data_IF_777695881914
#
_entry.id   IF_777695881914
#
_cell.length_a   1.000
_cell.length_b   1.000
_cell.length_c   1.000
_cell.angle_alpha   90.00
_cell.angle_beta   90.00
_cell.angle_gamma   90.00
#
_symmetry.space_group_name_H-M   'P 1'
#
loop_
_entity.id
_entity.type
_entity.pdbx_description
1 polymer ?
#
# COMPACT_ATOMS: atom_id res chain seq x y z
N UNK A 1 27.25 -5.44 -9.99
CA UNK A 1 27.86 -4.37 -9.93
C UNK A 1 26.61 -3.63 -9.06
N UNK A 2 27.09 -2.06 -8.81
CA UNK A 2 26.02 -1.14 -8.15
C UNK A 2 24.91 -0.92 -8.78
N UNK A 3 24.66 -1.70 -10.56
CA UNK A 3 23.84 -1.22 -11.89
C UNK A 3 22.95 -2.61 -11.51
N UNK A 4 22.59 -3.55 -10.92
CA UNK A 4 22.08 -4.95 -11.11
C UNK A 4 20.98 -4.26 -10.23
N UNK A 5 19.86 -5.17 -10.98
CA UNK A 5 18.58 -4.83 -10.40
C UNK A 5 18.84 -6.51 -9.20
N UNK A 6 18.11 -5.57 -8.42
CA UNK A 6 18.08 -6.98 -6.54
C UNK A 6 17.33 -8.55 -7.17
N UNK A 7 16.33 -8.18 -8.28
CA UNK A 7 15.44 -9.02 -8.75
C UNK A 7 16.12 -9.73 -10.44
N UNK A 8 16.18 -10.61 -10.49
CA UNK A 8 17.12 -10.80 -12.26
C UNK A 8 15.96 -10.90 -12.86
N UNK A 9 14.98 -10.11 -13.43
CA UNK A 9 13.92 -10.17 -14.01
C UNK A 9 14.06 -8.78 -15.17
N UNK A 10 15.07 -7.88 -14.94
CA UNK A 10 15.52 -7.12 -16.04
C UNK A 10 17.28 -7.15 -15.86
N UNK A 11 17.67 -7.18 -16.75
CA UNK A 11 19.04 -7.10 -17.08
C UNK A 11 20.08 -5.81 -17.91
N UNK A 12 18.90 -4.80 -17.64
CA UNK A 12 19.64 -3.66 -18.15
C UNK A 12 19.69 -2.70 -19.71
N UNK A 13 19.28 -3.89 -19.84
CA UNK A 13 19.47 -3.19 -21.86
C UNK A 13 18.22 -3.02 -22.34
N UNK A 14 16.79 -3.41 -21.69
CA UNK A 14 15.72 -2.89 -22.21
C UNK A 14 15.20 -1.65 -22.51
N UNK A 15 14.27 -1.78 -23.77
CA UNK A 15 13.69 -0.34 -23.46
C UNK A 15 12.70 -0.07 -22.75
N UNK A 16 12.07 1.04 -23.01
CA UNK A 16 10.76 1.60 -22.07
C UNK A 16 9.60 0.40 -21.70
N UNK A 17 9.79 0.66 -23.21
CA UNK A 17 8.27 -0.72 -23.35
C UNK A 17 8.44 -1.79 -22.88
N UNK A 18 9.97 -2.66 -23.30
CA UNK A 18 10.11 -4.13 -23.25
C UNK A 18 9.49 -3.91 -20.99
N UNK A 19 10.84 -3.15 -20.61
CA UNK A 19 10.86 -3.03 -19.08
C UNK A 19 9.36 -2.62 -18.53
N UNK A 20 8.66 -2.48 -19.14
CA UNK A 20 7.06 -1.97 -19.01
C UNK A 20 6.58 -3.12 -19.34
N UNK A 21 6.71 -3.87 -20.18
CA UNK A 21 6.00 -5.28 -20.15
C UNK A 21 6.39 -6.27 -19.51
N UNK A 22 7.86 -6.64 -18.75
CA UNK A 22 8.41 -7.52 -18.10
C UNK A 22 7.60 -6.98 -16.41
N UNK A 23 7.60 -6.15 -16.07
CA UNK A 23 7.44 -5.69 -14.88
C UNK A 23 5.49 -5.53 -14.81
N UNK A 24 5.06 -5.31 -15.76
CA UNK A 24 3.38 -5.60 -15.56
C UNK A 24 3.26 -7.20 -15.72
N UNK A 25 4.13 -8.12 -16.62
CA UNK A 25 3.92 -9.58 -16.47
C UNK A 25 4.25 -10.16 -15.52
N UNK A 26 5.62 -9.96 -14.40
CA UNK A 26 5.79 -10.16 -12.66
C UNK A 26 4.69 -9.85 -11.94
N UNK A 27 4.30 -8.60 -11.69
CA UNK A 27 3.42 -8.00 -10.81
C UNK A 27 2.16 -9.02 -11.11
N UNK A 28 1.70 -9.45 -12.46
CA UNK A 28 0.42 -10.35 -12.60
C UNK A 28 1.13 -11.86 -12.11
N UNK A 29 1.88 -12.34 -12.37
CA UNK A 29 2.36 -13.43 -11.37
C UNK A 29 2.66 -13.47 -10.24
N UNK A 30 2.62 -12.69 -9.10
CA UNK A 30 2.69 -12.26 -8.04
C UNK A 30 1.18 -12.46 -7.27
N UNK A 31 0.33 -11.69 -8.02
CA UNK A 31 -0.95 -11.25 -8.04
C UNK A 31 -1.74 -12.66 -8.24
N UNK A 32 -1.19 -13.26 -9.07
CA UNK A 32 -1.95 -14.68 -9.21
C UNK A 32 -1.43 -15.71 -8.21
N UNK A 33 -0.33 -15.72 -6.94
CA UNK A 33 0.25 -16.37 -6.30
C UNK A 33 -0.38 -15.80 -4.86
N UNK A 34 -0.64 -14.77 -4.73
CA UNK A 34 -1.28 -14.02 -3.41
C UNK A 34 -2.76 -14.71 -3.63
N UNK A 35 -3.27 -14.50 -4.62
CA UNK A 35 -4.78 -15.21 -4.75
C UNK A 35 -4.25 -16.44 -4.04
N UNK A 36 -3.83 -17.61 -4.26
CA UNK A 36 -3.87 -18.51 -4.13
C UNK A 36 -3.39 -18.76 -3.08
N UNK A 37 -2.90 -17.89 -2.03
CA UNK A 37 -2.39 -18.02 -0.58
C UNK A 37 -3.80 -17.18 -0.15
N UNK A 38 -4.18 -16.02 -0.68
CA UNK A 38 -5.39 -15.80 0.21
C UNK A 38 -6.54 -16.85 0.66
N UNK A 39 -7.25 -17.71 -0.68
CA UNK A 39 -7.64 -18.65 -1.21
C UNK A 39 -7.91 -19.62 0.04
N UNK A 40 -6.42 -19.96 -0.23
CA UNK A 40 -5.98 -21.10 1.17
C UNK A 40 -6.22 -20.58 2.72
N UNK A 41 -6.18 -18.94 3.07
CA UNK A 41 -6.02 -18.63 4.39
C UNK A 41 -7.69 -18.16 4.60
N UNK A 42 -8.26 -18.33 3.71
CA UNK A 42 -9.90 -17.56 3.53
C UNK A 42 -9.73 -15.87 3.54
N UNK A 43 -8.75 -15.28 2.90
CA UNK A 43 -8.50 -14.11 2.58
C UNK A 43 -8.74 -13.72 1.50
N UNK A 44 -9.71 -12.87 1.65
CA UNK A 44 -9.95 -12.02 -0.57
C UNK A 44 -9.75 -11.12 -0.70
N UNK A 45 -9.11 -10.60 -2.11
CA UNK A 45 -8.42 -9.42 -2.10
C UNK A 45 -7.04 -8.84 -1.98
N UNK A 46 -6.67 -9.70 -2.12
CA UNK A 46 -4.82 -9.81 -1.49
C UNK A 46 -4.10 -9.33 -3.18
N UNK A 47 -3.45 -8.42 -3.06
CA UNK A 47 -2.35 -8.22 -3.95
C UNK A 47 -0.98 -7.14 -3.64
N UNK A 48 -0.37 -7.14 -4.76
CA UNK A 48 0.73 -6.10 -4.37
C UNK A 48 0.22 -5.02 -3.61
N UNK A 49 -0.90 -4.45 -4.16
CA UNK A 49 -1.08 -3.31 -3.93
C UNK A 49 -1.85 -2.41 -2.31
N UNK A 50 -2.45 -3.93 -1.83
CA UNK A 50 -2.66 -4.28 -0.72
C UNK A 50 -1.21 -4.68 0.59
N UNK A 51 -0.48 -4.54 0.12
CA UNK A 51 0.65 -4.18 0.95
C UNK A 51 1.13 -3.13 1.12
N UNK A 52 1.09 -2.37 0.20
CA UNK A 52 1.18 -0.59 -0.04
C UNK A 52 0.10 -0.11 1.08
N UNK A 53 -1.23 -0.32 0.68
CA UNK A 53 -1.89 0.09 1.78
C UNK A 53 -2.10 0.01 3.10
N UNK A 54 -1.61 -1.55 3.56
CA UNK A 54 -1.49 -1.79 5.02
C UNK A 54 -0.34 -1.36 5.61
N UNK A 55 0.93 -1.11 4.56
CA UNK A 55 1.63 -0.41 5.55
C UNK A 55 1.43 1.22 5.63
N UNK A 56 0.59 1.91 4.84
CA UNK A 56 0.44 3.60 5.30
C UNK A 56 -0.65 3.26 5.98
N UNK A 57 -1.62 2.17 6.24
CA UNK A 57 -2.84 2.18 7.23
C UNK A 57 -1.88 1.84 8.79
N UNK A 58 -1.07 0.60 8.89
CA UNK A 58 -0.22 0.70 9.84
C UNK A 58 0.30 2.05 10.44
N UNK A 59 0.95 2.37 9.79
CA UNK A 59 2.10 3.69 10.33
C UNK A 59 0.80 4.93 10.82
N UNK A 60 -0.07 5.04 10.04
CA UNK A 60 -0.81 6.04 10.40
C UNK A 60 -1.63 5.57 11.97
N UNK A 61 -2.25 4.05 12.27
CA UNK A 61 -2.24 3.84 13.24
C UNK A 61 -1.59 4.01 14.56
N UNK A 62 -0.18 4.02 14.40
CA UNK A 62 0.69 4.03 15.23
C UNK A 62 1.13 5.29 15.32
N UNK A 63 0.37 6.30 14.50
CA UNK A 63 0.53 7.89 15.12
C UNK A 63 0.76 8.69 14.28
N UNK A 64 1.73 8.15 13.21
CA UNK A 64 2.85 8.59 11.98
C UNK A 64 1.91 9.68 11.28
N UNK A 65 2.43 10.99 11.17
CA UNK A 65 2.15 12.26 10.73
C UNK A 65 1.88 11.87 9.05
N UNK A 66 0.81 11.90 8.23
CA UNK A 66 1.03 11.95 6.95
C UNK A 66 1.95 12.31 5.87
N UNK A 67 2.82 13.93 6.18
CA UNK A 67 4.17 13.66 5.55
C UNK A 67 5.01 12.75 5.61
N UNK A 68 5.22 11.86 7.07
CA UNK A 68 6.14 11.05 6.90
C UNK A 68 5.57 10.13 5.98
N UNK A 69 4.34 9.42 6.37
CA UNK A 69 3.82 8.26 5.08
C UNK A 69 3.93 8.60 4.23
N UNK A 70 3.43 9.86 3.48
CA UNK A 70 3.98 10.33 2.27
C UNK A 70 4.86 10.35 1.78
N UNK A 71 6.02 10.66 2.35
CA UNK A 71 7.66 10.83 1.64
C UNK A 71 7.76 8.96 1.52
N UNK A 72 7.54 8.27 3.24
CA UNK A 72 8.09 6.58 3.42
C UNK A 72 7.09 6.08 1.75
N UNK A 73 6.36 6.51 1.09
CA UNK A 73 5.49 5.83 0.06
C UNK A 73 6.20 6.59 -1.11
N UNK A 74 6.65 7.52 -1.22
CA UNK A 74 7.19 7.79 -2.41
C UNK A 74 6.29 8.96 -3.07
N UNK A 75 5.23 9.41 -2.84
CA UNK A 75 4.22 10.18 -3.53
C UNK A 75 4.72 11.49 -3.36
N UNK A 76 4.59 12.13 -4.21
CA UNK A 76 4.91 13.62 -4.86
C UNK A 76 3.86 14.95 -4.20
N UNK A 77 2.69 14.41 -4.10
CA UNK A 77 1.81 14.59 -3.81
C UNK A 77 0.92 14.48 -2.73
N UNK A 78 1.25 14.92 -1.70
CA UNK A 78 0.08 14.61 -0.11
C UNK A 78 -1.50 14.11 -0.96
N UNK A 79 -2.09 14.66 -1.61
CA UNK A 79 -3.83 14.14 -1.87
C UNK A 79 -3.39 13.12 -2.21
N UNK A 80 -2.55 12.22 -2.97
CA UNK A 80 -2.28 10.67 -2.90
C UNK A 80 -2.79 10.06 -1.59
N UNK A 81 -1.52 10.54 -1.17
CA UNK A 81 -1.57 9.97 0.46
C UNK A 81 -2.90 9.75 1.05
N UNK A 82 -3.62 11.19 1.20
CA UNK A 82 -5.04 11.33 1.61
C UNK A 82 -6.19 10.35 0.84
N UNK A 83 -5.52 10.32 -0.23
CA UNK A 83 -7.48 9.22 -0.50
C UNK A 83 -7.12 7.66 -0.36
N UNK A 84 -5.62 7.90 1.01
CA UNK A 84 -5.79 6.00 0.97
C UNK A 84 -5.73 5.90 2.45
N UNK A 85 -5.98 6.94 3.00
CA UNK A 85 -6.27 7.51 4.44
C UNK A 85 -7.68 8.23 4.63
N UNK A 86 -8.48 8.12 3.63
CA UNK A 86 -9.85 8.75 3.58
C UNK A 86 -11.05 7.69 4.91
N UNK A 87 -10.36 6.67 4.87
CA UNK A 87 -11.12 5.50 5.30
C UNK A 87 -11.56 5.64 6.67
N UNK A 88 -9.75 5.86 7.38
CA UNK A 88 -9.48 5.94 8.39
C UNK A 88 -9.77 7.12 9.15
N UNK A 89 -9.65 7.86 8.31
CA UNK A 89 -9.98 9.54 9.37
C UNK A 89 -11.43 10.00 9.33
N UNK A 90 -12.35 8.78 8.96
CA UNK A 90 -14.06 8.31 9.35
C UNK A 90 -13.69 7.80 10.26
N UNK A 91 -12.88 6.81 10.58
CA UNK A 91 -13.38 5.86 11.85
C UNK A 91 -13.02 6.90 12.90
N UNK A 92 -12.15 7.24 12.92
CA UNK A 92 -11.32 8.03 14.16
C UNK A 92 -11.97 9.46 14.52
N UNK A 93 -12.71 10.20 13.45
CA UNK A 93 -13.68 11.44 13.71
C UNK A 93 -15.12 10.67 14.19
N UNK A 94 -15.30 9.28 13.89
CA UNK A 94 -16.90 8.59 14.57
C UNK A 94 -16.28 8.24 16.16
N UNK A 95 -15.07 7.46 16.32
CA UNK A 95 -14.61 7.35 17.54
C UNK A 95 -14.56 8.73 18.28
N UNK A 96 -13.84 9.43 18.07
CA UNK A 96 -13.91 10.74 18.59
C UNK A 96 -15.18 11.62 18.86
N UNK A 97 -15.83 11.74 18.50
CA UNK A 97 -17.73 11.98 18.35
C UNK A 97 -18.34 11.28 18.92
N UNK A 98 -18.07 9.94 19.49
CA UNK A 98 -18.46 8.73 20.65
C UNK A 98 -17.94 9.19 21.73
N UNK A 99 -16.63 9.34 22.14
CA UNK A 99 -16.25 10.04 23.34
C UNK A 99 -16.90 11.56 23.84
N UNK A 100 -16.90 12.52 22.55
CA UNK A 100 -17.40 13.74 23.11
C UNK A 100 -18.78 13.57 23.82
N UNK A 101 -20.04 12.77 23.60
CA UNK A 101 -21.13 12.36 23.68
C UNK A 101 -21.85 11.10 24.75
N UNK A 102 -20.24 10.85 25.54
CA UNK A 102 -20.29 10.19 26.19
C UNK A 102 -20.75 10.58 27.51
N UNK A 103 -21.49 11.22 27.86
CA UNK A 103 -22.13 12.25 29.23
C UNK A 103 -22.81 11.22 30.27
N UNK A 104 -22.22 9.99 30.28
CA UNK A 104 -23.06 8.86 31.57
C UNK A 104 -21.72 8.57 32.26
N UNK A 105 -21.12 9.41 33.49
CA UNK A 105 -21.77 8.93 34.59
C UNK A 105 -21.47 10.44 35.38
#
# INVERSE_FOLDING_TARGET
>A
SSDNYIFPYLIGNETPIQQKAVIKDIIRRINKRLKKIGNELGISGISTYTARHSFASVLKRSGANIAYISESLGHSDLKTTENYLASFEREEREKNAKLLTNFRE
#
